data_IF_190832750610
#
_entry.id   IF_190832750610
#
_cell.length_a   1.000
_cell.length_b   1.000
_cell.length_c   1.000
_cell.angle_alpha   90.00
_cell.angle_beta   90.00
_cell.angle_gamma   90.00
#
_symmetry.space_group_name_H-M   'P 1'
#
loop_
_entity.id
_entity.type
_entity.pdbx_description
1 polymer ?
#
# COMPACT_ATOMS: atom_id res chain seq x y z
N UNK A 1 -18.42 25.29 -13.65
CA UNK A 1 -17.73 23.70 -14.12
C UNK A 1 -17.49 23.55 -12.19
N UNK A 2 -18.19 22.04 -11.74
CA UNK A 2 -17.46 21.98 -10.32
C UNK A 2 -16.03 21.42 -10.93
N UNK A 3 -15.22 21.98 -9.92
CA UNK A 3 -13.32 21.55 -10.10
C UNK A 3 -13.80 19.89 -10.03
N UNK A 4 -13.03 19.28 -10.80
CA UNK A 4 -12.81 17.75 -10.52
C UNK A 4 -11.90 17.53 -9.43
N UNK A 5 -12.60 16.15 -8.84
CA UNK A 5 -11.39 15.79 -7.86
C UNK A 5 -10.01 15.83 -7.79
N UNK A 6 -9.28 16.67 -7.30
CA UNK A 6 -7.46 16.25 -8.14
C UNK A 6 -6.87 15.16 -7.50
N UNK A 7 -6.14 14.31 -7.83
CA UNK A 7 -5.18 13.47 -7.49
C UNK A 7 -4.75 13.31 -5.46
N UNK A 8 -4.42 14.90 -5.57
CA UNK A 8 -4.38 14.84 -3.91
C UNK A 8 -5.53 14.77 -2.83
N UNK A 9 -6.81 15.23 -3.48
CA UNK A 9 -7.97 15.18 -2.69
C UNK A 9 -8.57 13.66 -2.77
N UNK A 10 -7.97 12.90 -3.65
CA UNK A 10 -8.23 11.42 -3.38
C UNK A 10 -7.25 10.88 -2.63
N UNK A 11 -5.88 11.49 -2.81
CA UNK A 11 -5.10 10.56 -1.20
C UNK A 11 -5.73 11.21 -0.06
N UNK A 12 -6.46 12.31 -0.32
CA UNK A 12 -6.83 12.60 1.50
C UNK A 12 -8.00 11.66 1.37
N UNK A 13 -8.68 11.30 0.36
CA UNK A 13 -10.09 10.60 0.77
C UNK A 13 -9.58 8.92 1.31
N UNK A 14 -8.45 8.68 0.37
CA UNK A 14 -8.38 7.39 0.64
C UNK A 14 -7.52 7.08 2.46
N UNK A 15 -6.32 8.11 2.49
CA UNK A 15 -6.20 7.91 4.00
C UNK A 15 -7.60 8.33 4.98
N UNK A 16 -8.25 8.86 5.28
CA UNK A 16 -9.32 9.24 5.71
C UNK A 16 -9.99 7.75 6.23
N UNK A 17 -10.17 7.15 4.92
CA UNK A 17 -11.56 5.87 4.72
C UNK A 17 -10.05 4.80 5.40
N UNK A 18 -8.56 4.59 5.55
CA UNK A 18 -7.68 3.51 6.14
C UNK A 18 -8.03 4.32 7.55
N UNK A 19 -8.25 5.26 7.76
CA UNK A 19 -8.27 5.79 9.40
C UNK A 19 -9.70 5.10 9.69
N UNK A 20 -10.34 5.64 9.75
CA UNK A 20 -12.22 5.24 9.85
C UNK A 20 -12.32 3.54 9.71
N UNK A 21 -11.58 2.86 8.96
CA UNK A 21 -11.48 1.61 8.87
C UNK A 21 -11.03 0.61 10.16
N UNK A 22 -9.81 1.33 10.96
CA UNK A 22 -9.26 0.79 11.92
C UNK A 22 -9.57 1.27 13.43
N UNK A 23 -10.25 0.20 14.17
CA UNK A 23 -10.51 0.64 15.73
C UNK A 23 -10.21 1.06 16.54
N UNK A 24 -8.53 1.18 16.36
CA UNK A 24 -7.71 1.21 17.40
C UNK A 24 -6.43 2.02 16.89
N UNK A 25 -5.43 2.34 17.67
CA UNK A 25 -3.98 3.23 17.94
C UNK A 25 -3.26 2.37 16.67
N UNK A 26 -2.33 2.87 15.66
CA UNK A 26 -1.52 1.94 14.64
C UNK A 26 -0.71 2.83 14.57
N UNK A 27 0.70 1.89 14.35
CA UNK A 27 1.53 2.38 13.94
C UNK A 27 2.03 2.57 12.38
N UNK A 28 1.21 2.01 11.72
CA UNK A 28 2.00 2.15 10.16
C UNK A 28 0.52 1.56 9.42
N UNK A 29 0.52 1.42 8.28
CA UNK A 29 -0.72 1.29 7.55
C UNK A 29 0.01 0.89 6.08
N UNK A 30 -0.26 -0.36 5.68
CA UNK A 30 -0.14 -0.77 3.75
C UNK A 30 -1.02 -1.07 3.25
N UNK A 31 -1.59 -0.38 2.14
CA UNK A 31 -2.26 -1.32 1.39
C UNK A 31 -1.54 -1.60 0.18
N UNK A 32 -2.10 -2.81 -0.63
CA UNK A 32 -2.06 -3.29 -1.97
C UNK A 32 -3.14 -2.97 -2.27
N UNK A 33 -3.49 -2.44 -4.18
CA UNK A 33 -4.01 -2.96 -4.77
C UNK A 33 -3.79 -3.03 -6.28
N UNK A 34 -4.88 -3.68 -7.13
CA UNK A 34 -4.93 -3.77 -8.47
C UNK A 34 -6.11 -3.27 -9.23
N UNK A 35 -6.04 -2.73 -10.31
CA UNK A 35 -7.19 -3.04 -11.70
C UNK A 35 -6.66 -2.64 -12.56
N UNK A 36 -7.41 -3.94 -13.14
CA UNK A 36 -7.47 -4.67 -14.33
C UNK A 36 -8.86 -3.72 -15.37
N UNK A 37 -8.50 -3.51 -16.35
CA UNK A 37 -9.26 -2.85 -17.34
C UNK A 37 -10.08 -4.09 -17.95
N UNK A 38 -10.86 -4.41 -17.88
CA UNK A 38 -11.41 -5.71 -19.23
C UNK A 38 -11.56 -5.39 -20.52
N UNK A 39 -11.70 -6.04 -21.60
CA UNK A 39 -12.21 -5.63 -22.61
C UNK A 39 -13.77 -5.42 -23.07
N UNK A 40 -14.35 -5.70 -22.06
CA UNK A 40 -15.77 -5.93 -21.76
C UNK A 40 -16.67 -4.21 -21.46
N UNK A 41 -15.42 -3.52 -20.62
CA UNK A 41 -15.48 -2.26 -19.81
C UNK A 41 -15.68 -2.69 -18.40
N UNK A 42 -15.47 -3.54 -17.94
CA UNK A 42 -15.32 -4.22 -16.77
C UNK A 42 -14.22 -3.44 -15.80
N UNK A 43 -14.43 -3.41 -14.52
CA UNK A 43 -13.01 -3.05 -13.75
C UNK A 43 -13.25 -4.26 -12.65
N UNK A 44 -12.13 -5.04 -12.63
CA UNK A 44 -11.22 -6.35 -11.81
C UNK A 44 -10.56 -5.56 -10.94
N UNK A 45 -10.22 -6.51 -9.98
CA UNK A 45 -8.58 -5.99 -9.47
C UNK A 45 -9.20 -6.65 -7.77
N UNK A 46 -7.85 -6.88 -6.92
CA UNK A 46 -7.90 -6.40 -5.36
C UNK A 46 -7.79 -5.55 -4.68
N UNK A 47 -8.05 -5.68 -3.70
CA UNK A 47 -7.44 -4.75 -2.64
C UNK A 47 -7.42 -5.52 -1.35
N UNK A 48 -6.36 -5.30 -0.71
CA UNK A 48 -6.22 -5.53 0.94
C UNK A 48 -5.29 -4.38 1.52
N UNK A 49 -5.62 -4.52 2.78
CA UNK A 49 -4.59 -3.58 3.90
C UNK A 49 -4.22 -4.54 5.36
N UNK A 50 -3.08 -3.57 5.50
CA UNK A 50 -3.03 -4.44 6.61
C UNK A 50 -2.14 -3.21 7.68
N UNK A 51 -2.98 -3.28 8.65
CA UNK A 51 -1.44 -2.36 9.61
C UNK A 51 -0.75 -2.88 10.76
N UNK A 52 -0.31 -2.19 11.68
CA UNK A 52 0.65 -2.83 13.12
C UNK A 52 -0.31 -2.06 14.38
N UNK A 53 -0.67 -2.72 14.97
CA UNK A 53 -1.34 -1.86 15.61
C UNK A 53 -0.07 -1.25 17.08
N UNK A 54 -0.71 -0.38 17.50
CA UNK A 54 0.42 0.59 18.34
C UNK A 54 0.54 -0.34 19.79
N UNK A 55 2.08 -0.64 19.86
CA UNK A 55 2.56 -2.03 20.97
C UNK A 55 3.64 -1.90 21.53
N UNK A 56 3.63 -1.89 22.92
CA UNK A 56 5.46 -2.11 23.40
C UNK A 56 6.07 -3.25 23.03
N UNK A 57 5.03 -4.38 22.62
CA UNK A 57 6.43 -5.39 21.85
C UNK A 57 5.89 -5.59 20.60
N UNK A 58 6.75 -6.05 19.56
CA UNK A 58 6.71 -5.85 17.93
C UNK A 58 4.93 -6.74 18.08
N UNK A 59 4.06 -6.40 17.34
CA UNK A 59 2.70 -7.67 17.08
C UNK A 59 2.82 -7.64 15.49
N UNK A 60 2.45 -8.86 14.95
CA UNK A 60 1.68 -9.39 13.85
C UNK A 60 1.38 -7.82 12.95
N UNK A 61 1.08 -8.01 11.54
CA UNK A 61 0.12 -6.89 11.08
C UNK A 61 -1.31 -7.93 11.60
N UNK A 62 -2.16 -6.80 11.36
CA UNK A 62 -3.26 -7.52 10.86
C UNK A 62 -4.25 -6.92 9.59
N UNK A 63 -4.74 -8.02 8.92
CA UNK A 63 -5.29 -8.04 7.88
C UNK A 63 -6.82 -7.53 7.85
N UNK A 64 -7.18 -6.12 6.75
CA UNK A 64 -7.80 -5.51 7.32
C UNK A 64 -9.16 -6.75 7.12
N UNK A 65 -9.58 -8.05 6.58
CA UNK A 65 -10.62 -9.09 6.93
C UNK A 65 -10.79 -9.58 8.05
N UNK A 66 -9.99 -9.28 8.77
CA UNK A 66 -9.75 -9.67 10.38
C UNK A 66 -10.28 -8.89 11.28
N UNK A 67 -10.72 -7.24 10.91
CA UNK A 67 -10.85 -6.46 11.85
C UNK A 67 -12.42 -6.44 12.48
N UNK A 68 -13.58 -6.57 11.23
CA UNK A 68 -14.77 -6.72 11.85
C UNK A 68 -14.80 -8.22 13.02
N UNK A 69 -14.30 -9.53 13.14
CA UNK A 69 -14.44 -9.99 13.53
C UNK A 69 -13.76 -10.13 14.99
N UNK A 70 -12.61 -8.78 15.12
CA UNK A 70 -11.36 -8.85 15.92
C UNK A 70 -12.13 -7.74 16.78
N UNK A 71 -12.99 -6.39 16.59
CA UNK A 71 -13.39 -5.23 17.13
C UNK A 71 -15.51 -5.82 17.03
N UNK A 72 -16.11 -6.90 16.81
CA UNK A 72 -17.22 -7.33 16.87
C UNK A 72 -18.09 -5.96 16.49
N UNK A 73 -17.62 -5.81 14.77
CA UNK A 73 -18.16 -5.05 14.39
C UNK A 73 -19.35 -5.22 13.22
N UNK A 74 -20.22 -4.98 12.53
CA UNK A 74 -20.86 -5.38 11.82
C UNK A 74 -20.42 -5.78 10.73
N UNK A 75 -20.19 -7.03 9.70
CA UNK A 75 -19.47 -7.12 8.40
C UNK A 75 -20.06 -6.43 7.26
N UNK A 76 -21.45 -6.43 6.93
CA UNK A 76 -21.82 -5.56 6.08
C UNK A 76 -21.89 -4.30 6.13
N UNK A 77 -21.70 -3.74 7.08
CA UNK A 77 -21.32 -2.50 7.02
C UNK A 77 -19.68 -1.94 6.71
N UNK A 78 -19.21 -2.88 7.29
CA UNK A 78 -17.91 -2.52 7.07
C UNK A 78 -17.24 -3.42 5.50
N UNK A 79 -17.76 -4.19 5.42
CA UNK A 79 -18.27 -4.21 3.69
C UNK A 79 -18.37 -3.03 3.11
N UNK A 80 -18.82 -2.11 3.23
CA UNK A 80 -19.72 -0.89 2.48
C UNK A 80 -17.78 0.11 2.43
N UNK A 81 -17.62 0.04 3.86
CA UNK A 81 -16.21 0.42 3.76
C UNK A 81 -15.36 0.80 2.76
N UNK A 82 -15.05 -0.76 2.79
CA UNK A 82 -13.83 -1.86 1.95
C UNK A 82 -14.62 -1.33 0.32
N UNK A 83 -15.52 -1.44 0.01
CA UNK A 83 -15.95 -0.71 -1.26
C UNK A 83 -15.97 0.63 -1.47
N UNK A 84 -16.17 1.22 -0.71
CA UNK A 84 -15.87 3.02 -0.79
C UNK A 84 -14.23 3.06 -1.20
N UNK A 85 -13.56 2.52 0.44
CA UNK A 85 -12.11 2.86 -0.39
C UNK A 85 -11.23 2.25 -1.43
N UNK A 86 -11.73 0.99 -2.31
CA UNK A 86 -11.79 0.52 -3.33
C UNK A 86 -12.03 1.71 -4.85
N UNK A 87 -13.50 1.83 -4.47
CA UNK A 87 -13.98 2.99 -5.60
C UNK A 87 -13.09 4.47 -5.70
N UNK A 88 -12.41 4.93 -4.68
CA UNK A 88 -11.72 5.65 -4.48
C UNK A 88 -10.61 5.26 -5.53
N UNK A 89 -9.37 4.33 -5.42
CA UNK A 89 -8.60 3.26 -5.91
C UNK A 89 -9.00 3.42 -6.95
N UNK A 90 -9.45 2.69 -7.97
CA UNK A 90 -10.24 3.31 -9.28
C UNK A 90 -10.47 4.79 -9.77
N UNK A 91 -11.22 5.37 -9.06
CA UNK A 91 -11.11 7.29 -9.32
C UNK A 91 -9.75 7.50 -9.53
N UNK A 92 -8.44 7.55 -8.36
CA UNK A 92 -7.48 7.78 -8.79
C UNK A 92 -6.78 7.47 -9.83
N UNK A 93 -7.47 5.88 -10.15
CA UNK A 93 -6.51 5.08 -11.30
C UNK A 93 -6.90 6.08 -12.48
N UNK A 94 -8.17 6.59 -12.83
CA UNK A 94 -8.69 7.48 -13.95
C UNK A 94 -8.26 9.01 -13.98
N UNK A 95 -8.35 9.14 -13.21
CA UNK A 95 -7.63 10.75 -12.86
C UNK A 95 -6.25 10.60 -13.05
N UNK A 96 -5.16 9.60 -12.86
CA UNK A 96 -3.81 10.25 -13.44
C UNK A 96 -3.26 9.40 -15.03
N UNK A 97 -4.64 8.36 -15.42
CA UNK A 97 -4.39 8.09 -16.66
C UNK A 97 -4.74 9.47 -17.61
N UNK A 98 -5.86 10.28 -17.39
CA UNK A 98 -5.95 11.14 -17.73
C UNK A 98 -5.14 12.48 -17.33
N UNK A 99 -4.54 13.03 -16.75
CA UNK A 99 -3.67 14.21 -16.13
C UNK A 99 -2.10 13.57 -16.73
N UNK A 100 -1.81 12.38 -15.56
CA UNK A 100 -0.08 12.03 -16.07
C UNK A 100 0.20 10.90 -16.99
N UNK A 101 -1.30 10.59 -17.69
CA UNK A 101 -0.86 9.65 -18.99
C UNK A 101 -0.62 8.09 -18.33
N UNK A 102 -0.18 7.63 -16.39
CA UNK A 102 0.22 6.95 -16.17
C UNK A 102 -1.14 6.04 -15.95
N UNK A 103 -1.18 4.65 -16.82
CA UNK A 103 -1.40 3.56 -16.91
C UNK A 103 -1.06 2.76 -16.00
N UNK A 104 -1.30 2.78 -14.53
CA UNK A 104 -0.97 1.65 -13.65
C UNK A 104 -1.68 0.37 -13.41
N UNK A 105 -1.30 -0.53 -12.79
CA UNK A 105 -2.14 -1.98 -12.74
C UNK A 105 -1.80 -2.50 -11.62
N UNK A 106 -1.08 -1.77 -10.95
CA UNK A 106 -1.18 -1.60 -9.23
C UNK A 106 -0.78 -0.98 -8.28
N UNK A 107 -1.08 -0.67 -7.33
CA UNK A 107 -0.50 0.38 -6.47
C UNK A 107 -0.14 -0.06 -5.23
N UNK A 108 1.17 0.48 -4.23
CA UNK A 108 1.32 0.19 -2.95
C UNK A 108 1.31 1.45 -2.57
N UNK A 109 0.49 1.04 -0.99
CA UNK A 109 0.02 2.96 -0.52
C UNK A 109 0.77 2.59 0.96
N UNK A 110 1.91 2.73 1.62
CA UNK A 110 2.20 3.16 2.82
C UNK A 110 2.08 4.12 4.02
N UNK A 111 1.59 4.44 4.92
CA UNK A 111 1.85 5.27 5.80
C UNK A 111 1.99 5.00 6.93
N UNK A 112 3.29 5.75 7.16
CA UNK A 112 3.97 5.36 8.28
C UNK A 112 4.68 6.88 9.16
N UNK A 113 4.16 6.98 10.42
CA UNK A 113 4.05 8.10 11.16
C UNK A 113 3.10 9.12 10.11
N UNK A 114 3.43 10.21 9.94
CA UNK A 114 2.70 11.62 9.35
C UNK A 114 3.08 11.18 8.15
N UNK A 115 3.93 10.39 7.36
CA UNK A 115 4.22 10.09 5.80
C UNK A 115 3.61 9.30 5.18
N UNK A 116 2.58 9.51 3.59
CA UNK A 116 1.64 9.13 2.93
C UNK A 116 2.73 8.76 1.90
N UNK A 117 2.69 7.76 1.23
CA UNK A 117 3.94 7.02 0.20
C UNK A 117 3.18 6.52 -1.10
N UNK A 118 2.54 6.29 -1.59
CA UNK A 118 2.28 5.83 -3.29
C UNK A 118 3.15 5.66 -4.13
N UNK A 119 3.13 3.98 -4.52
CA UNK A 119 4.09 3.29 -5.57
C UNK A 119 3.13 2.74 -6.17
N UNK A 120 3.53 3.19 -7.72
CA UNK A 120 2.86 2.65 -8.96
C UNK A 120 3.54 1.80 -9.49
N UNK A 121 2.71 0.48 -9.78
CA UNK A 121 3.74 -0.18 -10.75
C UNK A 121 2.67 -1.09 -12.23
N UNK A 122 3.63 -0.92 -13.18
CA UNK A 122 3.03 -1.29 -14.31
C UNK A 122 3.16 -3.08 -15.19
N UNK A 123 2.56 -3.45 -14.16
CA UNK A 123 2.97 -5.00 -14.18
C UNK A 123 1.45 -5.60 -15.32
N UNK A 124 2.18 -6.94 -15.96
CA UNK A 124 1.24 -7.80 -16.98
C UNK A 124 0.31 -8.54 -15.60
N UNK A 125 -0.57 -7.88 -14.93
CA UNK A 125 -1.35 -8.85 -13.97
C UNK A 125 -2.42 -10.16 -14.93
N UNK A 126 -2.68 -9.80 -16.36
CA UNK A 126 -3.25 -11.24 -16.55
C UNK A 126 -2.63 -11.94 -17.29
N UNK A 127 -1.52 -11.96 -17.39
CA UNK A 127 -0.88 -13.09 -18.25
C UNK A 127 0.43 -13.23 -17.34
N UNK A 128 0.54 -12.94 -16.13
CA UNK A 128 1.73 -13.46 -14.97
C UNK A 128 1.38 -14.73 -14.60
N UNK A 129 2.39 -15.24 -14.38
CA UNK A 129 2.72 -16.55 -14.09
C UNK A 129 2.69 -16.51 -12.25
N UNK A 130 2.66 -15.58 -12.02
CA UNK A 130 2.13 -15.36 -10.45
C UNK A 130 0.85 -15.28 -10.32
N UNK A 131 0.13 -15.96 -9.39
CA UNK A 131 -1.61 -16.38 -8.97
C UNK A 131 -1.54 -14.67 -7.58
N UNK A 132 -2.52 -14.39 -7.37
CA UNK A 132 -3.35 -13.85 -6.89
C UNK A 132 -2.75 -13.86 -5.52
N UNK A 133 -2.55 -15.26 -4.96
CA UNK A 133 -2.49 -15.73 -3.25
C UNK A 133 -0.37 -15.03 -3.56
N UNK A 134 -0.28 -15.53 -4.81
CA UNK A 134 1.82 -15.45 -4.83
C UNK A 134 1.93 -13.96 -4.77
N UNK A 135 1.17 -13.24 -5.59
CA UNK A 135 1.20 -11.66 -5.48
C UNK A 135 1.71 -11.08 -4.03
N UNK A 136 -0.19 -11.36 -2.89
CA UNK A 136 0.03 -10.93 -1.97
C UNK A 136 0.81 -11.80 -0.93
N UNK A 137 1.66 -12.81 -0.98
CA UNK A 137 2.48 -13.29 -0.42
C UNK A 137 3.81 -12.38 -0.52
N UNK A 138 4.27 -12.39 -1.71
CA UNK A 138 5.62 -11.82 -2.66
C UNK A 138 5.24 -10.35 -1.71
N UNK A 139 3.74 -9.37 -1.99
CA UNK A 139 3.98 -8.57 -1.35
C UNK A 139 3.91 -8.03 0.10
N UNK A 140 3.37 -9.23 1.19
CA UNK A 140 3.53 -9.05 2.72
C UNK A 140 5.31 -9.18 2.87
N UNK A 141 6.21 -9.98 1.82
CA UNK A 141 7.29 -10.28 2.21
C UNK A 141 7.72 -9.05 2.12
N UNK A 142 7.84 -8.16 0.88
CA UNK A 142 8.35 -7.05 0.31
C UNK A 142 8.33 -6.16 1.58
N UNK A 143 6.66 -5.49 1.71
CA UNK A 143 6.38 -4.47 2.71
C UNK A 143 6.11 -4.51 3.93
N UNK A 144 5.62 -5.94 4.41
CA UNK A 144 5.34 -5.92 6.01
C UNK A 144 6.66 -6.82 6.57
N UNK A 145 8.00 -6.79 6.28
CA UNK A 145 9.07 -7.60 6.39
C UNK A 145 8.14 -8.86 7.44
N UNK A 146 7.48 -9.67 6.58
CA UNK A 146 7.18 -10.87 6.98
C UNK A 146 8.11 -11.83 7.32
N UNK A 147 8.51 -12.68 8.48
CA UNK A 147 9.31 -13.53 8.36
C UNK A 147 9.39 -14.37 7.45
N UNK A 148 10.33 -15.10 6.29
CA UNK A 148 10.36 -16.23 5.41
C UNK A 148 9.43 -16.87 5.80
N UNK A 149 9.93 -17.84 7.38
CA UNK A 149 9.53 -18.73 8.03
C UNK A 149 7.98 -18.86 7.73
N UNK A 150 7.01 -17.97 8.04
CA UNK A 150 5.86 -17.77 7.99
C UNK A 150 4.97 -18.75 6.65
N UNK A 151 5.65 -18.27 5.33
CA UNK A 151 5.19 -18.82 4.34
C UNK A 151 5.63 -20.27 4.30
N UNK A 152 4.57 -21.00 3.53
CA UNK A 152 4.40 -22.07 2.89
C UNK A 152 5.43 -22.56 1.76
N UNK A 153 6.28 -23.62 1.69
CA UNK A 153 7.52 -23.86 0.94
C UNK A 153 6.65 -23.20 -0.60
N UNK A 154 5.98 -23.56 -1.03
CA UNK A 154 5.22 -23.11 -1.97
C UNK A 154 5.70 -21.42 -2.35
N UNK A 155 4.99 -20.97 -1.42
CA UNK A 155 5.33 -19.35 -1.13
C UNK A 155 6.70 -18.71 -1.07
N UNK A 156 7.17 -19.26 -0.54
CA UNK A 156 8.55 -19.25 -0.81
C UNK A 156 9.49 -19.50 -2.22
N UNK A 157 9.10 -20.62 -2.63
CA UNK A 157 9.76 -20.77 -4.28
C UNK A 157 9.11 -19.22 -5.48
N UNK A 158 8.19 -18.76 -4.84
CA UNK A 158 7.50 -18.03 -5.39
C UNK A 158 8.03 -16.82 -5.09
N UNK A 159 8.42 -16.42 -3.97
CA UNK A 159 9.05 -15.21 -3.11
C UNK A 159 10.17 -14.90 -3.91
N UNK A 160 11.15 -16.06 -3.81
CA UNK A 160 12.74 -16.23 -4.59
C UNK A 160 12.85 -16.18 -5.82
N UNK A 161 11.91 -16.60 -6.65
CA UNK A 161 11.76 -16.61 -8.06
C UNK A 161 11.90 -15.52 -8.59
N UNK A 162 10.46 -14.47 -8.01
CA UNK A 162 10.10 -12.99 -8.24
C UNK A 162 11.14 -12.08 -7.25
N UNK A 163 11.60 -12.08 -6.59
CA UNK A 163 13.13 -11.13 -6.30
C UNK A 163 13.82 -11.61 -7.03
N UNK A 164 14.85 -13.20 -7.85
CA UNK A 164 15.40 -13.18 -8.63
C UNK A 164 15.24 -12.37 -9.85
N UNK A 165 14.04 -12.47 -10.87
CA UNK A 165 13.12 -11.72 -11.65
C UNK A 165 13.97 -10.10 -11.39
N UNK A 166 13.52 -9.30 -10.34
CA UNK A 166 13.47 -8.12 -9.66
C UNK A 166 14.93 -7.56 -10.41
N UNK A 167 16.25 -8.26 -9.64
CA UNK A 167 17.34 -8.55 -9.27
C UNK A 167 18.44 -8.35 -11.15
N UNK A 168 17.37 -9.13 -12.23
CA UNK A 168 17.79 -8.86 -12.93
C UNK A 168 16.81 -7.58 -14.05
N UNK A 169 16.16 -6.68 -13.15
CA UNK A 169 15.82 -5.22 -13.81
C UNK A 169 14.06 -5.54 -14.31
N UNK A 170 13.57 -6.72 -13.88
CA UNK A 170 12.02 -7.02 -14.03
C UNK A 170 11.06 -6.14 -12.89
N UNK A 171 9.92 -5.99 -13.03
CA UNK A 171 9.20 -5.87 -12.67
C UNK A 171 9.40 -4.00 -11.98
N UNK A 172 9.69 -3.26 -12.58
CA UNK A 172 10.17 -1.96 -12.78
C UNK A 172 9.41 -1.14 -12.50
N UNK A 173 8.82 -0.46 -10.89
CA UNK A 173 7.97 0.50 -10.59
C UNK A 173 8.26 2.28 -11.36
N UNK A 174 7.70 2.64 -11.77
CA UNK A 174 7.56 4.11 -11.75
C UNK A 174 6.95 4.89 -10.50
N UNK A 175 7.87 4.96 -9.66
CA UNK A 175 7.61 5.35 -8.46
C UNK A 175 7.08 6.77 -8.61
N UNK A 176 5.55 7.67 -8.14
CA UNK A 176 5.68 8.69 -8.14
C UNK A 176 5.02 8.90 -6.96
N UNK A 177 6.22 9.38 -5.60
CA UNK A 177 6.05 9.52 -4.10
C UNK A 177 5.60 10.93 -4.11
N UNK A 178 4.68 10.91 -3.35
CA UNK A 178 4.18 12.27 -2.79
C UNK A 178 4.55 12.03 -1.64
N UNK A 179 4.80 12.92 -0.50
CA UNK A 179 4.88 12.89 0.95
C UNK A 179 4.03 14.00 1.00
N UNK A 180 2.91 13.93 1.96
CA UNK A 180 2.53 15.17 2.72
C UNK A 180 2.18 14.88 4.41
N UNK A 181 2.59 16.17 5.03
CA UNK A 181 2.83 16.35 6.34
C UNK A 181 0.93 16.02 6.55
N UNK A 182 0.37 15.59 7.73
CA UNK A 182 -0.70 15.66 8.65
C UNK A 182 -0.71 15.16 9.56
N UNK A 183 -1.26 15.57 10.70
CA UNK A 183 -1.10 15.13 12.05
C UNK A 183 -2.53 14.48 12.41
N UNK A 184 -2.25 13.06 12.55
CA UNK A 184 -3.02 12.38 12.82
C UNK A 184 -4.49 13.09 14.04
N UNK A 185 -5.08 13.06 13.60
CA UNK A 185 -6.47 13.17 14.00
C UNK A 185 -6.62 11.51 14.43
N UNK A 186 -6.23 11.02 15.39
CA UNK A 186 -6.81 9.78 15.66
C UNK A 186 -8.60 9.75 15.91
N UNK A 187 -9.43 8.76 15.18
CA UNK A 187 -10.43 8.88 14.99
C UNK A 187 -11.10 8.60 16.26
N UNK A 188 -11.70 9.27 17.05
CA UNK A 188 -12.25 8.66 18.40
C UNK A 188 -13.74 8.31 17.78
N UNK A 189 -13.93 6.87 17.38
CA UNK A 189 -14.68 6.05 16.77
C UNK A 189 -15.64 5.43 18.31
N UNK A 190 -17.00 7.04 18.60
CA UNK A 190 -17.87 5.75 19.49
C UNK A 190 -18.65 4.98 18.60
N UNK A 191 -17.99 3.90 18.86
CA UNK A 191 -19.39 2.76 18.92
C UNK A 191 -20.27 2.79 18.94
N UNK A 192 -21.64 2.62 18.63
CA UNK A 192 -22.94 2.57 19.48
C UNK A 192 -22.55 1.15 20.18
N UNK A 193 -22.23 1.50 21.43
CA UNK A 193 -21.93 0.04 22.31
C UNK A 193 -23.50 0.14 22.96
N UNK A 194 -24.78 0.19 22.34
CA UNK A 194 -25.84 -0.30 22.79
C UNK A 194 -27.02 -1.28 22.30
N UNK A 195 -25.88 -1.44 21.51
CA UNK A 195 -26.26 -3.38 20.71
C UNK A 195 -26.02 -4.26 21.87
N UNK A 196 -26.71 -4.24 23.17
CA UNK A 196 -26.65 -5.51 23.85
C UNK A 196 -25.34 -5.84 24.12
N UNK A 197 -24.55 -5.28 24.97
CA UNK A 197 -24.06 -6.16 25.49
C UNK A 197 -24.31 -7.14 26.81
N UNK A 198 -24.47 -8.51 26.10
CA UNK A 198 -24.89 -9.10 27.17
C UNK A 198 -24.63 -10.56 26.91
N UNK A 199 -23.74 -11.23 27.05
CA UNK A 199 -23.04 -12.68 26.73
C UNK A 199 -22.00 -12.61 25.27
N UNK A 200 -21.00 -12.89 25.72
CA UNK A 200 -20.15 -13.59 25.88
C UNK A 200 -18.89 -12.88 26.94
N UNK A 201 -18.17 -13.21 27.37
CA UNK A 201 -16.50 -13.21 28.19
C UNK A 201 -17.14 -14.79 28.57
N UNK A 202 -16.41 -15.65 27.53
CA UNK A 202 -15.91 -17.10 28.23
C UNK A 202 -14.48 -16.40 27.68
N UNK A 203 -13.44 -16.71 28.36
CA UNK A 203 -12.40 -16.70 27.80
C UNK A 203 -11.82 -18.36 27.35
N UNK A 204 -12.16 -18.42 26.25
CA UNK A 204 -12.15 -19.72 25.83
C UNK A 204 -10.41 -19.99 25.12
N UNK A 205 -9.80 -20.81 26.59
CA UNK A 205 -8.38 -21.23 26.12
C UNK A 205 -8.30 -21.92 25.48
N UNK A 206 -8.61 -22.28 23.90
CA UNK A 206 -8.52 -22.70 23.12
C UNK A 206 -8.12 -22.27 21.62
N UNK A 207 -6.72 -21.28 21.39
CA UNK A 207 -5.72 -21.09 20.12
C UNK A 207 -4.77 -21.72 20.97
N UNK A 208 -4.63 -23.14 20.96
CA UNK A 208 -3.14 -24.20 20.71
C UNK A 208 -3.32 -24.13 19.21
N UNK A 209 -2.99 -23.57 18.30
CA UNK A 209 -2.31 -23.83 17.56
C UNK A 209 -1.59 -22.73 16.90
N UNK A 210 -0.04 -22.89 16.54
CA UNK A 210 1.04 -21.61 16.75
C UNK A 210 1.80 -21.60 17.88
N UNK A 211 2.16 -21.90 18.70
CA UNK A 211 2.80 -22.26 19.93
C UNK A 211 3.98 -20.82 19.90
N UNK A 212 4.15 -20.10 20.47
CA UNK A 212 4.91 -19.38 20.98
C UNK A 212 6.79 -20.28 20.91
N UNK A 213 7.60 -19.65 20.29
CA UNK A 213 9.24 -20.14 21.14
C UNK A 213 10.12 -18.26 20.83
N UNK A 214 10.57 -18.01 21.79
CA UNK A 214 11.42 -17.89 22.76
C UNK A 214 12.02 -16.14 22.05
N UNK A 215 11.38 -15.33 22.85
CA UNK A 215 12.20 -13.92 23.48
C UNK A 215 13.40 -13.77 23.40
N UNK A 216 14.64 -13.83 22.89
CA UNK A 216 15.73 -13.84 22.80
C UNK A 216 17.00 -12.93 21.81
N UNK A 217 16.98 -11.39 22.15
CA UNK A 217 18.25 -10.85 21.35
C UNK A 217 17.56 -10.46 19.65
N UNK A 218 16.44 -9.49 19.86
CA UNK A 218 16.81 -8.59 18.12
C UNK A 218 16.83 -7.39 18.71
N UNK A 219 17.70 -6.48 18.76
CA UNK A 219 17.69 -4.81 19.06
C UNK A 219 17.20 -4.22 17.77
N UNK A 220 16.10 -3.17 17.74
CA UNK A 220 15.71 -2.05 17.57
C UNK A 220 16.80 -1.80 15.72
N UNK A 221 15.61 -1.77 15.13
CA UNK A 221 15.49 -0.55 13.55
C UNK A 221 14.31 -0.74 12.72
N UNK A 222 13.60 -0.35 13.29
CA UNK A 222 12.10 -0.13 12.58
C UNK A 222 11.95 1.56 12.26
N UNK A 223 12.96 1.65 11.79
CA UNK A 223 13.57 3.06 10.83
C UNK A 223 14.26 2.61 9.71
N UNK A 224 14.85 1.08 9.68
CA UNK A 224 16.14 0.64 8.83
C UNK A 224 15.60 0.88 7.16
N UNK A 225 14.89 0.68 7.03
CA UNK A 225 13.80 -0.48 5.63
C UNK A 225 13.68 0.97 4.84
N UNK A 226 13.24 1.99 5.39
CA UNK A 226 12.30 3.24 5.13
C UNK A 226 13.73 4.01 4.58
N UNK A 227 14.99 4.53 5.65
CA UNK A 227 15.85 4.51 5.07
C UNK A 227 16.94 3.96 4.37
N UNK A 228 16.92 2.98 4.17
CA UNK A 228 17.91 2.07 3.38
C UNK A 228 17.28 2.11 1.88
N UNK A 229 16.17 2.29 1.85
CA UNK A 229 15.26 2.14 0.40
C UNK A 229 15.42 3.48 -0.04
N UNK A 230 15.02 4.59 0.58
CA UNK A 230 15.59 6.47 0.61
C UNK A 230 16.34 6.72 0.00
N UNK A 231 17.60 5.87 0.75
CA UNK A 231 18.78 6.42 0.51
C UNK A 231 19.35 5.14 -1.17
N UNK A 232 18.72 3.89 -1.06
CA UNK A 232 18.91 3.54 -2.46
C UNK A 232 18.32 4.42 -3.47
N UNK A 233 17.12 4.64 -3.12
CA UNK A 233 16.73 5.95 -4.85
C UNK A 233 16.85 7.19 -4.35
N UNK A 234 17.85 7.83 -3.51
CA UNK A 234 18.71 8.39 -4.00
C UNK A 234 19.66 8.14 -4.78
N UNK A 235 19.96 7.37 -4.69
CA UNK A 235 21.49 6.86 -5.55
C UNK A 235 21.08 6.49 -7.06
N UNK A 236 19.73 5.97 -6.71
CA UNK A 236 19.40 5.20 -8.36
C UNK A 236 18.70 6.46 -9.39
N UNK A 237 18.56 7.68 -8.57
CA UNK A 237 18.14 8.95 -9.38
C UNK A 237 19.17 10.07 -9.87
N UNK A 238 20.48 9.63 -9.11
CA UNK A 238 21.89 10.27 -9.12
C UNK A 238 21.96 9.46 -10.75
N UNK A 239 22.29 8.46 -11.06
CA UNK A 239 22.41 6.94 -12.06
C UNK A 239 21.34 7.58 -13.35
N UNK A 240 20.43 8.01 -13.15
CA UNK A 240 19.13 8.26 -14.44
C UNK A 240 19.49 9.33 -15.05
N UNK A 241 19.97 10.56 -13.99
CA UNK A 241 20.61 11.99 -14.33
C UNK A 241 22.14 12.07 -15.20
N UNK A 242 22.91 10.58 -14.97
CA UNK A 242 24.12 10.52 -16.33
C UNK A 242 23.51 9.34 -17.20
N UNK A 243 22.57 9.19 -16.97
CA UNK A 243 21.91 8.12 -18.68
C UNK A 243 21.44 9.04 -19.32
N UNK A 244 20.72 10.15 -19.14
CA UNK A 244 20.25 11.47 -19.77
C UNK A 244 20.85 11.93 -20.86
N UNK A 245 22.42 12.02 -20.22
CA UNK A 245 23.16 12.77 -20.88
C UNK A 245 23.76 12.11 -21.88
N UNK A 246 23.91 10.92 -22.29
CA UNK A 246 24.44 9.82 -23.25
C UNK A 246 23.32 9.71 -24.11
N UNK A 247 21.80 9.36 -23.76
CA UNK A 247 21.06 8.95 -24.96
C UNK A 247 20.38 10.16 -25.69
N UNK A 248 20.86 11.16 -26.06
CA UNK A 248 19.87 11.72 -27.03
C UNK A 248 20.84 12.77 -27.89
N UNK A 249 21.36 12.08 -28.63
CA UNK A 249 22.37 12.71 -29.84
C UNK A 249 21.65 12.09 -31.36
N UNK A 250 20.52 12.63 -31.66
CA UNK A 250 19.71 12.36 -33.04
C UNK A 250 18.19 13.28 -32.59
N UNK A 251 18.28 14.32 -33.50
CA UNK A 251 17.22 14.90 -34.08
C UNK A 251 17.08 16.02 -33.07
N UNK A 252 17.90 17.27 -33.15
CA UNK A 252 17.36 18.50 -33.41
C UNK A 252 16.64 18.59 -34.62
N UNK A 253 15.00 19.45 -34.06
CA UNK A 253 14.79 20.59 -34.22
C UNK A 253 13.29 20.82 -33.87
N UNK A 254 12.86 22.20 -33.48
CA UNK A 254 12.14 22.82 -33.42
C UNK A 254 11.57 22.86 -31.69
N UNK A 255 12.21 23.94 -30.72
CA UNK A 255 11.84 24.60 -29.46
C UNK A 255 10.74 25.43 -29.17
N UNK A 256 10.09 24.78 -28.54
CA UNK A 256 9.15 26.08 -28.02
C UNK A 256 9.20 25.85 -26.46
N UNK A 257 10.05 26.97 -26.06
CA UNK A 257 10.81 27.29 -24.87
C UNK A 257 9.39 27.77 -23.79
N UNK A 258 8.48 27.55 -23.25
CA UNK A 258 7.90 27.94 -21.85
C UNK A 258 8.32 28.04 -20.48
N UNK A 259 9.45 29.19 -20.54
CA UNK A 259 9.68 29.90 -19.04
C UNK A 259 8.77 29.47 -17.69
N UNK A 260 8.68 29.00 -16.86
CA UNK A 260 7.94 28.64 -15.07
C UNK A 260 8.54 30.22 -14.96
N UNK A 261 7.33 30.91 -15.09
CA UNK A 261 7.10 32.16 -14.36
C UNK A 261 6.89 31.96 -13.13
N UNK A 262 7.59 31.90 -11.78
CA UNK A 262 7.49 32.58 -10.42
C UNK A 262 6.56 33.17 -10.63
N UNK A 263 5.33 33.28 -9.63
CA UNK A 263 5.27 34.67 -9.00
C UNK A 263 4.85 34.51 -7.44
N UNK A 264 5.88 35.23 -7.07
CA UNK A 264 5.85 35.31 -5.56
C UNK A 264 4.80 36.97 -5.68
N UNK A 265 3.59 36.65 -5.10
CA UNK A 265 3.49 37.82 -3.37
C UNK A 265 2.34 36.91 -2.90
#
# INVERSE_FOLDING_TARGET
MPKGETIKDLYSEIRKCLFYMIPEKWESIYLYASVIQRDNGEETGEMFFYYFPKSIIKRNPINVYQIPQKFNLNEEEYIKLTDELYNYIKKLRHECQKYDKINWTNITISIENVEFLAEYNCEDLINSIYSNEDRMAIWQYKYLEYPIEKFTKSQREQIEAYLKEEEHGLHQSKMYTETFYQQHEHNSIEYDVNKKVDEYIKEDNETTDFTMVDSEQYQIQSGGFFKRRKNRLLNERNDIAQFENTSCNENKENEIVVRNQILKY
#
